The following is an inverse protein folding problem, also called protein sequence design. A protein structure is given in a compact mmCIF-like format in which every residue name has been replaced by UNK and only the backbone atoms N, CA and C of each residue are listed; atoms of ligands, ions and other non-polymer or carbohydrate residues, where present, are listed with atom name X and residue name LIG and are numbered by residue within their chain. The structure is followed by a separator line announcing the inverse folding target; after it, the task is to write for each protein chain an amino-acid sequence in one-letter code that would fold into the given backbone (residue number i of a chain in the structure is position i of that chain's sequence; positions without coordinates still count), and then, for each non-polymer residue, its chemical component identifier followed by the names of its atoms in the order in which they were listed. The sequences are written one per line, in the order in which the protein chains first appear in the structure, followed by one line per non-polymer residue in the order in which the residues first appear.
data_IF_943990172409
#
_entry.id   IF_943990172409
#
_cell.length_a   1.000
_cell.length_b   1.000
_cell.length_c   1.000
_cell.angle_alpha   90.00
_cell.angle_beta   90.00
_cell.angle_gamma   90.00
#
_symmetry.space_group_name_H-M   'P 1'
#
loop_
_entity.id
_entity.type
_entity.pdbx_description
1 polymer ?
#
# COMPACT_ATOMS: atom_id res chain seq x y z
N UNK A 1 2.35 -31.39 34.00
CA UNK A 1 3.68 -31.29 33.44
C UNK A 1 3.83 -32.32 32.01
N UNK A 2 3.46 -31.43 30.82
CA UNK A 2 3.68 -32.20 29.32
C UNK A 2 4.25 -30.86 29.03
N UNK A 3 4.93 -30.51 28.07
CA UNK A 3 5.28 -29.37 27.59
C UNK A 3 4.51 -29.02 26.05
N UNK A 4 4.74 -27.50 26.17
CA UNK A 4 4.61 -26.71 25.01
C UNK A 4 3.89 -27.30 23.65
N UNK A 5 2.65 -27.22 23.28
CA UNK A 5 2.59 -26.53 21.56
C UNK A 5 2.26 -24.85 21.54
N UNK A 6 3.08 -23.96 21.68
CA UNK A 6 3.50 -22.86 21.25
C UNK A 6 3.17 -23.30 19.88
N UNK A 7 2.29 -22.77 19.12
CA UNK A 7 1.79 -23.12 17.35
C UNK A 7 3.10 -21.85 17.04
N UNK A 8 3.74 -22.69 16.32
CA UNK A 8 5.16 -21.74 15.72
C UNK A 8 4.05 -20.97 14.69
N UNK A 9 3.74 -19.68 14.75
CA UNK A 9 3.44 -19.01 13.72
C UNK A 9 4.86 -18.78 12.77
N UNK A 10 4.41 -18.86 12.11
CA UNK A 10 5.44 -18.66 11.22
C UNK A 10 5.87 -17.43 10.86
N UNK A 11 6.56 -16.75 11.73
CA UNK A 11 7.04 -15.47 11.53
C UNK A 11 7.30 -15.52 9.53
N UNK A 12 6.73 -15.04 8.68
CA UNK A 12 6.50 -14.80 7.16
C UNK A 12 7.73 -13.62 7.23
N UNK A 13 9.10 -13.87 7.16
CA UNK A 13 9.53 -12.52 6.77
C UNK A 13 8.90 -11.70 6.35
N UNK A 14 8.78 -10.47 5.67
CA UNK A 14 8.37 -9.42 5.20
C UNK A 14 9.00 -8.54 4.28
N UNK A 15 8.89 -8.39 3.19
CA UNK A 15 9.69 -7.45 2.15
C UNK A 15 8.93 -6.30 1.61
N UNK A 16 9.15 -4.92 2.20
CA UNK A 16 9.73 -4.52 3.32
C UNK A 16 9.14 -4.92 4.33
N UNK A 17 9.90 -5.09 5.82
CA UNK A 17 9.35 -4.93 6.73
C UNK A 17 8.32 -3.81 7.35
N UNK A 18 7.06 -4.47 7.96
CA UNK A 18 6.08 -3.83 8.40
C UNK A 18 6.27 -2.66 9.44
N UNK A 19 7.12 -3.27 10.17
CA UNK A 19 7.86 -2.56 11.15
C UNK A 19 8.85 -1.66 11.30
N UNK A 20 9.34 -1.41 10.18
CA UNK A 20 10.16 -0.07 9.99
C UNK A 20 8.98 0.81 8.74
N UNK A 21 8.29 0.25 8.37
CA UNK A 21 6.76 1.13 7.94
C UNK A 21 6.44 2.37 8.10
N UNK A 22 5.41 2.94 7.83
CA UNK A 22 4.70 4.15 8.29
C UNK A 22 3.42 3.49 9.59
N UNK A 23 4.03 3.90 10.80
CA UNK A 23 3.13 3.67 11.71
C UNK A 23 2.71 5.04 12.91
N UNK A 24 2.72 6.08 12.28
CA UNK A 24 1.62 7.28 12.52
C UNK A 24 1.96 8.96 12.07
N UNK A 25 1.32 9.70 12.73
CA UNK A 25 1.66 10.61 11.79
C UNK A 25 2.70 11.81 11.84
N UNK A 26 3.31 11.54 12.74
CA UNK A 26 4.82 12.16 12.74
C UNK A 26 5.33 11.69 11.20
N UNK A 27 5.52 10.43 10.89
CA UNK A 27 5.98 9.49 9.96
C UNK A 27 5.36 10.11 8.36
N UNK A 28 4.28 10.16 8.98
CA UNK A 28 3.69 10.63 7.41
C UNK A 28 3.95 11.75 7.19
N UNK A 29 3.84 12.66 7.59
CA UNK A 29 4.28 14.29 7.66
C UNK A 29 5.39 14.30 6.88
N UNK A 30 6.53 13.49 7.48
CA UNK A 30 8.13 13.24 7.18
C UNK A 30 7.83 12.56 5.95
N UNK A 31 7.35 11.76 5.49
CA UNK A 31 7.07 11.09 4.13
C UNK A 31 6.70 11.65 3.12
N UNK A 32 5.57 12.37 3.30
CA UNK A 32 4.91 13.23 2.18
C UNK A 32 5.33 14.24 2.03
N UNK A 33 6.62 14.81 2.88
CA UNK A 33 7.62 16.21 2.49
C UNK A 33 8.44 15.77 2.06
N UNK A 34 9.07 14.87 1.53
CA UNK A 34 9.54 14.08 0.44
C UNK A 34 9.65 14.63 -0.65
N UNK A 35 7.92 14.35 -1.01
CA UNK A 35 7.25 14.75 -2.06
C UNK A 35 6.86 16.01 -2.78
N UNK A 36 6.48 16.67 -1.40
CA UNK A 36 6.28 17.98 -2.27
C UNK A 36 6.85 19.10 -1.40
N UNK A 37 6.42 20.47 -2.46
CA UNK A 37 7.44 21.72 -2.20
C UNK A 37 7.16 22.01 -0.37
N UNK A 38 5.30 22.22 -0.59
CA UNK A 38 5.04 22.62 1.05
C UNK A 38 3.89 21.97 1.38
N UNK A 39 4.72 21.60 2.85
CA UNK A 39 3.31 20.22 3.40
C UNK A 39 1.98 20.80 3.54
N UNK A 40 1.63 22.36 3.55
CA UNK A 40 0.24 22.49 3.05
C UNK A 40 -0.11 21.90 1.53
N UNK A 41 0.42 21.65 0.55
CA UNK A 41 -0.11 20.65 -0.47
C UNK A 41 -0.41 19.43 -0.59
N UNK A 42 -0.45 18.91 0.69
CA UNK A 42 -0.72 17.28 1.42
C UNK A 42 -2.45 17.70 1.52
N UNK A 43 -2.73 18.68 1.68
CA UNK A 43 -4.11 18.89 2.26
C UNK A 43 -5.14 19.06 0.58
N UNK A 44 -4.05 18.93 -0.18
CA UNK A 44 -4.86 19.38 -1.96
C UNK A 44 -5.17 18.31 -2.93
N UNK A 45 -5.78 18.33 -3.58
CA UNK A 45 -6.16 17.37 -4.50
C UNK A 45 -4.56 16.56 -5.13
N UNK A 46 -4.52 15.67 -5.31
CA UNK A 46 -3.60 14.42 -5.71
C UNK A 46 -3.42 13.02 -5.82
N UNK A 47 -2.99 12.39 -7.17
CA UNK A 47 -2.36 11.23 -6.86
C UNK A 47 -1.38 10.75 -6.24
N UNK A 48 -1.12 9.69 -5.11
CA UNK A 48 -0.12 9.44 -4.25
C UNK A 48 0.13 7.98 -4.84
N UNK A 49 1.25 7.38 -4.27
CA UNK A 49 1.52 6.14 -4.73
C UNK A 49 2.07 5.91 -3.53
N UNK A 50 2.12 4.72 -2.86
CA UNK A 50 2.60 3.95 -2.01
C UNK A 50 3.35 2.53 -1.65
N UNK A 51 4.50 2.08 -0.96
CA UNK A 51 5.10 0.50 -1.21
C UNK A 51 4.48 0.13 0.00
N UNK A 52 3.71 -1.26 -0.79
CA UNK A 52 3.46 -2.14 0.22
C UNK A 52 4.08 -3.18 0.97
N UNK A 53 4.70 -3.45 2.10
CA UNK A 53 4.70 -4.49 2.81
C UNK A 53 4.30 -5.99 1.76
N UNK A 54 4.97 -7.04 1.79
CA UNK A 54 4.76 -8.20 1.06
C UNK A 54 5.22 -9.36 2.18
N UNK A 55 4.68 -10.40 2.25
CA UNK A 55 5.40 -11.91 2.47
C UNK A 55 6.81 -11.45 1.71
N UNK A 56 8.21 -12.05 2.21
CA UNK A 56 9.69 -11.78 1.56
C UNK A 56 9.35 -13.13 0.24
N UNK A 57 8.34 -14.27 0.81
CA UNK A 57 7.87 -15.15 -0.26
C UNK A 57 7.60 -14.84 -1.40
N UNK A 58 8.02 -15.42 -2.95
CA UNK A 58 7.26 -15.76 -3.94
C UNK A 58 5.99 -15.84 -3.82
N UNK A 59 5.90 -16.75 -2.94
CA UNK A 59 4.69 -18.18 -2.50
C UNK A 59 3.56 -17.70 -2.45
N UNK A 60 2.26 -17.45 -3.73
CA UNK A 60 0.86 -17.42 -3.47
C UNK A 60 0.64 -17.83 -2.16
N UNK A 61 1.06 -18.96 -1.96
CA UNK A 61 0.02 -19.83 -0.78
C UNK A 61 0.09 -18.79 0.82
N UNK A 62 1.51 -18.04 0.97
CA UNK A 62 1.67 -17.09 2.00
C UNK A 62 0.32 -15.82 1.87
N UNK A 63 0.30 -15.01 0.48
CA UNK A 63 -0.12 -14.30 0.06
C UNK A 63 -1.74 -14.44 0.05
N UNK A 64 -1.97 -16.20 -0.26
CA UNK A 64 -3.40 -16.08 -0.44
C UNK A 64 -4.38 -16.47 0.91
N UNK A 65 -3.12 -17.35 2.27
CA UNK A 65 -3.54 -17.01 3.07
C UNK A 65 -3.89 -15.82 4.12
N UNK A 66 -3.29 -15.07 3.72
CA UNK A 66 -3.46 -13.48 4.35
C UNK A 66 -4.57 -12.68 3.91
N UNK A 67 -4.81 -12.84 2.29
CA UNK A 67 -6.27 -12.53 1.90
C UNK A 67 -7.34 -13.33 2.69
N UNK A 68 -7.14 -14.53 2.58
CA UNK A 68 -8.32 -15.47 3.01
C UNK A 68 -8.85 -15.26 4.45
N UNK A 69 -7.77 -15.13 5.43
CA UNK A 69 -8.34 -14.26 6.90
C UNK A 69 -8.55 -12.93 6.79
N UNK A 70 -8.35 -12.15 6.19
CA UNK A 70 -9.48 -10.79 5.52
C UNK A 70 -10.75 -10.89 5.31
N UNK A 71 -10.51 -11.54 3.84
CA UNK A 71 -11.53 -11.45 3.12
C UNK A 71 -12.46 -12.75 2.52
N UNK A 72 -11.98 -13.53 2.97
CA UNK A 72 -12.68 -15.05 2.69
C UNK A 72 -12.43 -15.35 1.22
N UNK A 73 -12.14 -15.00 0.85
CA UNK A 73 -12.40 -14.80 -0.55
C UNK A 73 -10.89 -14.44 -1.54
N UNK A 74 -9.77 -15.41 -2.97
CA UNK A 74 -8.93 -15.00 -2.90
C UNK A 74 -9.26 -13.92 -5.09
N UNK A 75 -8.89 -12.99 -4.86
CA UNK A 75 -8.98 -12.64 -6.47
C UNK A 75 -8.21 -13.06 -7.08
N UNK A 76 -8.50 -12.82 -8.45
CA UNK A 76 -7.39 -13.18 -9.66
C UNK A 76 -6.21 -12.48 -9.70
N UNK A 77 -5.90 -11.12 -9.22
CA UNK A 77 -5.04 -10.20 -9.42
C UNK A 77 -3.96 -11.02 -8.30
N UNK A 78 -4.12 -11.80 -7.68
CA UNK A 78 -3.29 -12.35 -6.28
C UNK A 78 -1.99 -13.02 -6.81
N UNK A 79 -2.12 -13.99 -7.75
CA UNK A 79 -1.19 -14.41 -8.63
C UNK A 79 -0.14 -13.50 -8.96
N UNK A 80 0.03 -12.17 -9.55
CA UNK A 80 0.48 -11.24 -10.06
C UNK A 80 1.28 -10.80 -8.53
N UNK A 81 0.44 -9.78 -7.85
CA UNK A 81 1.37 -9.67 -6.44
C UNK A 81 2.08 -10.70 -6.11
N UNK A 82 1.68 -12.11 -5.57
CA UNK A 82 2.96 -13.22 -5.66
C UNK A 82 4.35 -13.18 -6.35
N UNK A 83 4.33 -13.01 -7.37
CA UNK A 83 5.46 -13.20 -9.09
C UNK A 83 5.97 -12.08 -8.29
N UNK A 84 6.01 -10.68 -8.14
CA UNK A 84 6.55 -9.45 -8.33
C UNK A 84 7.06 -9.22 -6.77
N UNK A 85 7.95 -8.79 -6.86
CA UNK A 85 9.38 -8.27 -5.19
C UNK A 85 8.72 -6.76 -5.12
N UNK A 86 7.46 -6.18 -5.82
CA UNK A 86 7.60 -5.14 -5.27
C UNK A 86 6.01 -4.92 -5.07
N UNK A 87 5.13 -4.39 -4.05
CA UNK A 87 3.98 -4.08 -4.54
C UNK A 87 3.66 -2.63 -4.11
N UNK A 88 3.48 -2.09 -5.47
CA UNK A 88 2.88 -0.49 -5.21
C UNK A 88 0.91 -0.46 -5.58
N UNK A 89 0.83 0.71 -4.26
CA UNK A 89 -0.82 1.14 -4.31
C UNK A 89 -0.81 2.43 -4.80
N UNK A 90 -1.48 2.75 -5.75
CA UNK A 90 -1.96 4.27 -6.58
C UNK A 90 -3.31 4.54 -6.36
N UNK A 91 -3.49 5.44 -5.61
CA UNK A 91 -4.79 6.14 -5.20
C UNK A 91 -4.67 7.66 -5.57
N UNK A 92 -6.06 8.31 -5.91
CA UNK A 92 -6.10 9.36 -5.94
C UNK A 92 -7.27 9.97 -4.71
N UNK A 93 -6.72 11.51 -4.40
CA UNK A 93 -7.82 11.85 -3.27
C UNK A 93 -7.70 13.08 -3.14
N UNK A 94 -8.86 14.05 -2.76
CA UNK A 94 -9.28 15.40 -2.34
C UNK A 94 -7.85 16.04 -1.42
N UNK A 95 -7.89 15.30 -0.74
CA UNK A 95 -6.54 15.87 0.53
C UNK A 95 -5.59 14.62 0.99
N UNK A 96 -4.90 14.39 0.36
CA UNK A 96 -3.97 13.37 0.16
C UNK A 96 -3.63 13.18 1.95
N UNK A 97 -3.23 13.98 2.58
CA UNK A 97 -2.59 13.60 3.88
C UNK A 97 -4.23 13.14 5.22
N UNK A 98 -5.19 13.38 5.15
CA UNK A 98 -6.32 12.55 5.38
C UNK A 98 -6.35 11.87 5.08
N UNK A 99 -6.48 10.93 3.71
CA UNK A 99 -6.43 9.64 3.12
C UNK A 99 -5.58 8.83 3.55
N UNK A 100 -4.29 9.25 3.59
CA UNK A 100 -3.17 8.49 4.15
C UNK A 100 -3.42 8.07 5.70
N UNK A 101 -3.78 9.00 6.26
CA UNK A 101 -3.73 9.00 7.93
C UNK A 101 -5.36 7.95 7.58
N UNK A 102 -6.59 7.92 7.52
CA UNK A 102 -7.52 7.09 7.64
C UNK A 102 -7.36 5.87 7.14
N UNK A 103 -6.18 5.89 5.69
CA UNK A 103 -5.67 4.18 5.47
C UNK A 103 -5.07 3.91 6.38
N UNK A 104 -4.21 4.71 8.05
CA UNK A 104 -3.15 3.74 8.88
C UNK A 104 -3.93 3.70 10.03
N UNK A 105 -5.15 4.59 10.08
CA UNK A 105 -6.00 4.49 11.54
C UNK A 105 -7.22 3.33 11.12
N UNK A 106 -7.45 3.05 10.24
CA UNK A 106 -8.89 2.93 10.24
C UNK A 106 -8.85 2.10 8.39
N UNK A 107 -8.12 0.56 9.09
CA UNK A 107 -7.52 0.15 7.95
C UNK A 107 -9.03 -0.52 6.89
N UNK A 108 -9.98 -0.86 7.84
CA UNK A 108 -11.22 -1.19 7.02
C UNK A 108 -12.27 0.04 6.17
N UNK A 109 -11.75 0.83 6.23
CA UNK A 109 -12.28 1.89 5.46
C UNK A 109 -10.86 2.19 4.23
N UNK A 110 -10.10 1.11 3.72
CA UNK A 110 -8.79 1.56 2.78
C UNK A 110 -9.18 0.83 1.69
N UNK A 111 -8.25 0.71 0.50
CA UNK A 111 -8.57 -0.60 -0.43
C UNK A 111 -8.24 -1.76 0.51
N UNK A 112 -8.90 -2.82 -0.25
CA UNK A 112 -8.93 -4.14 -0.15
C UNK A 112 -7.33 -4.53 -0.12
N UNK A 113 -6.28 -4.21 -0.75
CA UNK A 113 -4.94 -4.59 -0.56
C UNK A 113 -4.49 -3.89 0.81
N UNK A 114 -4.57 -2.87 0.74
CA UNK A 114 -4.01 -2.09 1.79
C UNK A 114 -4.36 -2.26 2.97
N UNK A 115 -5.78 -3.14 3.15
CA UNK A 115 -6.02 -3.61 4.39
C UNK A 115 -5.01 -5.17 4.89
N UNK A 116 -5.04 -5.77 3.58
CA UNK A 116 -4.11 -7.16 3.48
C UNK A 116 -2.53 -6.81 3.84
N UNK A 117 -2.00 -5.92 3.40
CA UNK A 117 -0.78 -5.15 3.34
C UNK A 117 -0.72 -4.42 3.78
N UNK A 118 0.31 -4.31 4.64
CA UNK A 118 0.44 -2.67 5.62
C UNK A 118 1.06 -1.80 4.31
N UNK A 119 0.91 -0.76 4.25
CA UNK A 119 1.75 0.74 4.10
C UNK A 119 3.43 0.81 4.51
N UNK A 120 4.12 0.73 3.71
CA UNK A 120 5.39 0.75 3.67
C UNK A 120 5.75 2.28 4.16
N UNK A 121 5.76 2.53 2.78
CA UNK A 121 6.03 4.42 2.62
C UNK A 121 5.45 5.02 1.72
N UNK A 122 5.49 6.08 1.82
CA UNK A 122 5.34 6.98 0.59
C UNK A 122 6.04 6.93 -0.68
N UNK A 123 5.98 6.78 -1.97
CA UNK A 123 6.71 6.80 -3.42
C UNK A 123 6.25 8.00 -3.98
N UNK A 124 5.39 8.62 -4.20
CA UNK A 124 5.14 9.63 -4.81
C UNK A 124 3.90 10.23 -4.73
N UNK A 125 4.13 11.72 -4.64
CA UNK A 125 2.45 12.46 -4.66
C UNK A 125 2.44 13.83 -5.63
N UNK A 126 1.64 13.15 -6.74
CA UNK A 126 1.67 14.16 -8.03
C UNK A 126 0.28 15.26 -7.93
N UNK A 127 0.31 16.35 -7.58
CA UNK A 127 -0.64 17.38 -7.38
C UNK A 127 -1.71 17.60 -9.11
N UNK A 128 -2.74 17.93 -8.57
CA UNK A 128 -3.66 18.89 -9.73
C UNK A 128 -5.00 19.22 -8.99
N UNK A 129 -4.65 20.67 -9.72
CA UNK A 129 -5.60 21.84 -9.18
C UNK A 129 -6.99 21.63 -9.29
N UNK A 130 -7.47 20.12 -9.57
CA UNK A 130 -9.07 20.03 -9.38
C UNK A 130 -9.08 18.13 -8.51
N UNK A 131 -10.23 17.91 -7.83
CA UNK A 131 -10.08 16.51 -7.92
C UNK A 131 -10.63 15.48 -9.06
N UNK A 132 -10.99 16.33 -9.62
CA UNK A 132 -11.76 15.25 -11.04
C UNK A 132 -10.39 14.98 -11.94
N UNK A 133 -9.73 16.08 -12.00
CA UNK A 133 -7.89 15.88 -12.64
C UNK A 133 -7.49 14.60 -11.64
N UNK A 134 -7.09 14.63 -10.69
CA UNK A 134 -6.78 13.71 -10.22
C UNK A 134 -7.14 11.95 -10.17
N UNK A 135 -8.64 12.50 -10.01
CA UNK A 135 -9.16 11.06 -10.29
C UNK A 135 -8.93 10.50 -11.41
N UNK A 136 -9.16 11.64 -12.58
CA UNK A 136 -9.22 10.76 -14.07
C UNK A 136 -7.98 10.63 -14.79
N UNK A 137 -6.60 11.21 -13.79
CA UNK A 137 -4.75 10.81 -13.57
C UNK A 137 -4.60 9.67 -13.31
N UNK A 138 -5.16 9.36 -12.17
CA UNK A 138 -5.17 7.44 -11.60
C UNK A 138 -4.67 6.54 -12.45
N UNK A 139 -5.66 6.73 -13.25
CA UNK A 139 -5.34 5.06 -14.00
C UNK A 139 -4.21 5.18 -14.78
N UNK A 140 -4.29 6.39 -15.15
CA UNK A 140 -2.82 6.96 -16.57
C UNK A 140 -1.80 6.85 -15.76
N UNK A 141 -1.47 7.26 -14.17
CA UNK A 141 -0.42 7.21 -13.50
C UNK A 141 -0.06 5.88 -13.06
N UNK A 142 -1.59 5.06 -12.81
CA UNK A 142 -0.95 3.46 -12.53
C UNK A 142 -0.22 2.71 -13.94
N UNK A 143 -1.03 3.26 -14.71
CA UNK A 143 -0.72 2.22 -16.24
C UNK A 143 1.08 2.91 -16.14
N UNK A 144 1.08 4.11 -16.56
CA UNK A 144 2.51 4.90 -16.87
C UNK A 144 4.01 4.39 -15.84
N UNK A 145 3.19 4.20 -14.41
CA UNK A 145 4.10 3.54 -13.77
C UNK A 145 4.42 1.60 -13.50
N UNK A 146 3.27 1.58 -14.43
CA UNK A 146 3.03 -0.45 -14.08
C UNK A 146 4.00 -0.49 -15.33
N UNK A 147 4.46 0.09 -16.32
CA UNK A 147 5.42 0.03 -17.62
C UNK A 147 6.76 0.36 -17.46
N UNK A 148 7.17 1.87 -16.09
CA UNK A 148 8.23 2.16 -16.16
C UNK A 148 8.94 0.94 -14.88
N UNK A 149 7.86 0.30 -13.91
CA UNK A 149 8.79 -0.73 -12.98
C UNK A 149 7.64 -2.42 -13.48
N UNK A 150 8.93 -2.56 -14.16
CA UNK A 150 8.27 -3.71 -14.46
C UNK A 150 8.61 -5.09 -13.81
N UNK A 151 9.36 -4.86 -12.79
CA UNK A 151 9.31 -5.62 -11.33
C UNK A 151 8.26 -5.29 -10.31
N UNK A 152 7.11 -4.63 -10.09
CA UNK A 152 6.12 -4.42 -9.43
C UNK A 152 4.94 -4.96 -9.88
N UNK A 153 3.93 -4.97 -9.53
CA UNK A 153 2.41 -5.24 -9.21
C UNK A 153 2.24 -4.06 -8.79
N UNK A 154 1.84 -3.05 -9.85
CA UNK A 154 0.92 -1.94 -9.26
C UNK A 154 -0.54 -2.10 -9.32
N UNK A 155 -0.98 -2.34 -8.19
CA UNK A 155 -2.51 -2.08 -7.69
C UNK A 155 -3.11 -0.43 -7.87
N UNK A 156 -4.43 -0.32 -8.57
CA UNK A 156 -5.12 0.77 -8.56
C UNK A 156 -6.37 0.70 -8.60
N UNK A 157 -7.12 1.36 -8.05
CA UNK A 157 -9.04 0.98 -7.81
C UNK A 157 -9.18 1.60 -8.69
#
# INVERSE_FOLDING_TARGET
MSPGESATRQSHSWSPSPEDGLTGDQYLTEEIAQHVDDLSDAHEPAVYVLELSTPDTSSYEAHARLWLQEHGAVPDYLESIAATERLLYVGAAKNVYDRLQEHLNHPNRSSDVAEVFPIHSVVDVQRFDTPTEAFDAEHRIAMDLSNEEAGAHVHSR
#
